data_IF_202530400493
#
_entry.id   IF_202530400493
#
_cell.length_a   1.000
_cell.length_b   1.000
_cell.length_c   1.000
_cell.angle_alpha   90.00
_cell.angle_beta   90.00
_cell.angle_gamma   90.00
#
_symmetry.space_group_name_H-M   'P 1'
#
loop_
_entity.id
_entity.type
_entity.pdbx_description
1 polymer ?
#
# COMPACT_ATOMS: atom_id res chain seq x y z
N UNK A 1 -15.40 -3.57 2.56
CA UNK A 1 -14.27 -3.14 1.29
C UNK A 1 -13.84 -4.42 0.72
N UNK A 2 -14.28 -5.26 -0.15
CA UNK A 2 -13.69 -6.75 -0.49
C UNK A 2 -12.80 -5.80 -2.46
N UNK A 3 -11.93 -6.00 -2.02
CA UNK A 3 -10.97 -5.51 -2.88
C UNK A 3 -9.97 -6.62 -3.71
N UNK A 4 -10.03 -6.59 -4.68
CA UNK A 4 -9.31 -7.58 -5.02
C UNK A 4 -7.26 -7.41 -4.47
N UNK A 5 -7.07 -6.26 -4.09
CA UNK A 5 -5.47 -6.31 -2.91
C UNK A 5 -5.87 -7.11 -1.94
N UNK A 6 -6.75 -7.02 -1.18
CA UNK A 6 -7.36 -7.50 -0.11
C UNK A 6 -7.53 -9.20 -0.18
N UNK A 7 -8.31 -9.08 -1.37
CA UNK A 7 -8.04 -11.26 -1.26
C UNK A 7 -6.85 -11.39 -1.87
N UNK A 8 -5.94 -10.83 -2.63
CA UNK A 8 -4.57 -11.35 -2.77
C UNK A 8 -3.81 -11.39 -1.83
N UNK A 9 -3.57 -10.42 -0.70
CA UNK A 9 -3.03 -10.32 0.47
C UNK A 9 -3.53 -11.53 1.14
N UNK A 10 -4.85 -11.92 1.68
CA UNK A 10 -5.00 -12.85 2.89
C UNK A 10 -5.28 -14.21 1.77
N UNK A 11 -4.53 -14.41 0.56
CA UNK A 11 -5.08 -15.75 0.00
C UNK A 11 -4.02 -16.31 0.47
N UNK A 12 -4.44 -17.77 0.61
CA UNK A 12 -4.12 -19.36 0.87
C UNK A 12 -3.40 -20.18 0.09
N UNK A 13 -2.25 -20.97 0.04
CA UNK A 13 -1.44 -21.71 -0.68
C UNK A 13 -0.56 -20.90 -1.87
N UNK A 14 -0.07 -21.33 -2.87
CA UNK A 14 0.81 -21.02 -3.64
C UNK A 14 0.35 -20.30 -4.82
N UNK A 15 -0.88 -20.56 -4.91
CA UNK A 15 -1.46 -20.12 -6.68
C UNK A 15 -2.73 -19.58 -5.99
N UNK A 16 -2.95 -18.44 -6.86
CA UNK A 16 -4.00 -17.84 -6.74
C UNK A 16 -4.81 -17.67 -8.31
N UNK A 17 -5.71 -18.14 -8.04
CA UNK A 17 -6.75 -17.63 -9.29
C UNK A 17 -7.93 -17.19 -9.49
N UNK A 18 -7.40 -16.39 -10.82
CA UNK A 18 -8.21 -15.42 -11.12
C UNK A 18 -9.70 -15.67 -12.04
N UNK A 19 -10.63 -14.88 -11.84
CA UNK A 19 -11.90 -14.81 -12.98
C UNK A 19 -11.17 -13.54 -13.61
N UNK A 20 -10.92 -13.58 -15.00
CA UNK A 20 -10.77 -12.33 -15.73
C UNK A 20 -12.00 -12.07 -16.95
N UNK A 21 -12.91 -11.44 -16.63
CA UNK A 21 -13.56 -10.84 -17.68
C UNK A 21 -12.60 -9.81 -18.70
N UNK A 22 -12.79 -9.82 -19.81
CA UNK A 22 -11.73 -9.10 -21.13
C UNK A 22 -12.46 -8.99 -21.73
N UNK A 23 -12.60 -7.60 -22.26
CA UNK A 23 -13.28 -7.08 -24.06
C UNK A 23 -13.04 -8.00 -24.69
N UNK A 24 -14.47 -8.25 -25.39
CA UNK A 24 -14.49 -9.17 -26.75
C UNK A 24 -14.67 -10.49 -26.56
N UNK A 25 -14.59 -10.88 -25.04
CA UNK A 25 -14.71 -12.02 -24.63
C UNK A 25 -15.64 -12.60 -23.89
N UNK A 26 -16.48 -13.36 -24.60
CA UNK A 26 -17.82 -13.53 -23.77
C UNK A 26 -17.93 -14.59 -22.46
N UNK A 27 -17.25 -15.20 -22.06
CA UNK A 27 -17.45 -16.35 -20.90
C UNK A 27 -15.76 -15.35 -20.19
N UNK A 28 -15.57 -15.26 -19.03
CA UNK A 28 -14.57 -14.84 -17.72
C UNK A 28 -13.77 -16.27 -18.16
N UNK A 29 -12.40 -15.85 -17.81
CA UNK A 29 -11.41 -16.44 -17.93
C UNK A 29 -10.42 -16.81 -16.63
N UNK A 30 -10.36 -18.48 -16.54
CA UNK A 30 -9.53 -18.32 -15.07
C UNK A 30 -8.07 -18.11 -15.98
N UNK A 31 -7.16 -17.66 -14.91
CA UNK A 31 -6.24 -17.62 -14.91
C UNK A 31 -5.51 -17.75 -13.66
N UNK A 32 -4.51 -18.99 -13.17
CA UNK A 32 -3.81 -19.31 -12.15
C UNK A 32 -2.68 -18.70 -12.21
N UNK A 33 -1.96 -18.04 -11.17
CA UNK A 33 -0.91 -17.35 -11.04
C UNK A 33 -0.06 -17.72 -9.63
N UNK A 34 1.18 -17.52 -9.78
CA UNK A 34 2.01 -17.86 -8.40
C UNK A 34 1.76 -15.92 -7.67
N UNK A 35 2.45 -15.76 -6.49
CA UNK A 35 2.69 -14.20 -6.03
C UNK A 35 4.39 -14.13 -5.98
N UNK A 36 4.44 -12.85 -6.02
CA UNK A 36 6.02 -12.31 -5.69
C UNK A 36 5.43 -11.45 -4.57
N UNK A 37 6.45 -11.83 -3.58
CA UNK A 37 6.99 -10.55 -2.36
C UNK A 37 8.38 -10.16 -2.17
N UNK A 38 8.75 -8.99 -2.29
CA UNK A 38 9.90 -8.72 -1.80
C UNK A 38 10.72 -9.82 -0.70
N UNK A 39 11.50 -9.80 -0.77
CA UNK A 39 12.13 -10.10 0.36
C UNK A 39 13.06 -9.11 1.42
N UNK A 40 12.76 -8.88 2.12
CA UNK A 40 13.42 -7.93 3.19
C UNK A 40 14.10 -8.68 4.33
N UNK A 41 14.92 -7.85 4.80
CA UNK A 41 15.96 -8.27 5.73
C UNK A 41 14.64 -8.67 7.48
N UNK A 42 15.24 -9.61 7.97
CA UNK A 42 13.89 -9.70 9.41
C UNK A 42 13.73 -8.35 10.16
N UNK A 43 14.68 -7.50 10.24
CA UNK A 43 14.55 -5.86 10.98
C UNK A 43 13.52 -5.28 10.28
N UNK A 44 13.18 -5.24 8.97
CA UNK A 44 12.58 -4.84 8.38
C UNK A 44 11.05 -5.55 7.78
N UNK A 45 10.03 -4.19 8.29
CA UNK A 45 8.47 -4.46 7.71
C UNK A 45 8.60 -5.58 6.53
N UNK A 46 7.91 -6.92 6.91
CA UNK A 46 7.77 -8.36 5.62
C UNK A 46 6.97 -6.98 4.48
N UNK A 47 6.80 -7.79 3.31
CA UNK A 47 5.81 -7.16 2.07
C UNK A 47 4.64 -7.93 2.06
N UNK A 48 3.81 -7.71 1.22
CA UNK A 48 2.54 -8.67 1.35
C UNK A 48 3.13 -8.90 -0.44
N UNK A 49 2.39 -9.95 -0.57
CA UNK A 49 1.99 -10.66 -1.74
C UNK A 49 1.40 -10.19 -2.93
N UNK A 50 1.87 -10.03 -4.04
CA UNK A 50 1.49 -9.16 -5.27
C UNK A 50 1.60 -10.53 -6.46
N UNK A 51 0.79 -10.00 -7.42
CA UNK A 51 0.44 -10.65 -8.86
C UNK A 51 0.33 -9.42 -9.95
N UNK A 52 1.37 -8.54 -9.63
CA UNK A 52 1.56 -7.30 -10.80
C UNK A 52 0.09 -6.63 -11.76
N UNK A 53 -0.85 -7.10 -10.88
CA UNK A 53 -2.23 -6.22 -11.69
C UNK A 53 -2.35 -5.32 -11.00
N UNK A 54 -2.39 -4.07 -11.65
CA UNK A 54 -3.09 -2.80 -11.33
C UNK A 54 -4.06 -1.94 -12.15
N UNK A 55 -4.54 -1.34 -11.20
CA UNK A 55 -6.14 -0.53 -11.97
C UNK A 55 -5.36 0.22 -13.38
N UNK A 56 -6.11 0.65 -14.17
CA UNK A 56 -5.76 1.61 -15.27
C UNK A 56 -5.76 2.70 -14.88
N UNK A 57 -4.64 3.06 -14.95
CA UNK A 57 -4.25 4.86 -14.83
C UNK A 57 -3.92 5.81 -15.88
N UNK A 58 -4.00 6.66 -16.00
CA UNK A 58 -3.38 7.65 -16.99
C UNK A 58 -2.56 8.29 -16.85
N UNK A 59 -1.56 8.03 -17.73
CA UNK A 59 0.49 8.30 -17.73
C UNK A 59 0.64 9.39 -18.11
N UNK A 60 -0.06 10.71 -17.91
CA UNK A 60 0.18 12.01 -17.65
C UNK A 60 1.52 12.78 -16.65
N UNK A 61 2.32 13.30 -17.31
CA UNK A 61 3.44 13.57 -16.58
C UNK A 61 2.94 15.48 -15.79
N UNK A 62 3.58 15.49 -14.86
CA UNK A 62 3.34 16.46 -14.16
C UNK A 62 4.23 17.10 -13.97
N UNK A 63 5.65 16.96 -13.98
CA UNK A 63 7.01 17.43 -14.30
C UNK A 63 8.07 16.29 -14.81
N UNK A 64 9.12 17.25 -14.74
CA UNK A 64 10.16 16.17 -15.11
C UNK A 64 11.40 16.92 -14.55
N UNK A 65 12.05 15.79 -14.49
CA UNK A 65 13.27 16.46 -12.92
C UNK A 65 14.31 17.31 -13.65
N UNK A 66 14.89 17.97 -13.10
CA UNK A 66 15.89 19.26 -13.62
C UNK A 66 17.42 17.86 -14.26
N UNK A 67 17.75 18.34 -15.90
CA UNK A 67 18.11 17.23 -16.43
C UNK A 67 18.50 16.19 -16.89
N UNK A 68 17.53 15.66 -16.26
CA UNK A 68 16.59 14.05 -16.55
C UNK A 68 16.52 14.10 -17.86
N UNK A 69 16.69 12.18 -18.32
CA UNK A 69 16.06 12.44 -19.60
C UNK A 69 14.90 12.71 -20.51
N UNK A 70 14.29 12.85 -19.35
CA UNK A 70 13.05 13.14 -19.49
C UNK A 70 13.08 14.92 -20.38
N UNK A 71 13.43 15.62 -19.49
CA UNK A 71 13.77 16.98 -19.35
C UNK A 71 14.59 17.21 -21.14
N UNK A 72 15.52 16.23 -21.16
CA UNK A 72 16.31 15.91 -22.37
C UNK A 72 15.75 15.72 -24.03
N UNK A 73 14.82 15.16 -23.72
CA UNK A 73 14.00 14.14 -24.45
C UNK A 73 12.72 15.28 -24.92
N UNK A 74 12.53 16.69 -24.40
CA UNK A 74 11.39 17.53 -24.24
C UNK A 74 10.09 17.00 -24.75
N UNK A 75 10.18 16.45 -23.53
CA UNK A 75 9.19 15.94 -22.45
C UNK A 75 8.55 17.47 -21.53
N UNK A 76 7.34 17.72 -21.67
CA UNK A 76 7.18 18.43 -20.57
C UNK A 76 5.48 17.99 -20.24
N UNK A 77 5.06 18.95 -19.10
CA UNK A 77 4.27 18.81 -18.07
C UNK A 77 2.75 18.79 -19.07
N UNK A 78 2.12 18.28 -18.90
CA UNK A 78 0.69 17.45 -19.37
C UNK A 78 0.69 16.63 -20.69
N UNK A 79 2.25 16.07 -20.66
CA UNK A 79 2.20 15.35 -21.83
C UNK A 79 1.43 13.72 -21.68
N UNK A 80 0.75 13.14 -22.34
CA UNK A 80 0.62 11.78 -22.00
C UNK A 80 1.12 10.88 -22.57
N UNK A 81 1.47 9.84 -22.05
CA UNK A 81 2.69 8.94 -22.74
C UNK A 81 1.24 7.61 -23.17
N UNK A 82 1.17 7.67 -24.62
CA UNK A 82 0.36 6.36 -24.93
C UNK A 82 0.70 4.70 -25.23
N UNK A 83 2.29 4.85 -25.36
CA UNK A 83 3.06 3.68 -25.89
C UNK A 83 4.46 4.30 -25.54
N UNK A 84 5.16 2.62 -25.50
CA UNK A 84 6.58 2.69 -25.30
C UNK A 84 6.88 1.59 -26.19
N UNK A 85 7.94 1.70 -27.10
CA UNK A 85 8.53 0.76 -27.80
C UNK A 85 7.20 -0.01 -28.62
N UNK A 86 6.01 0.82 -29.14
CA UNK A 86 5.06 0.03 -30.00
C UNK A 86 4.66 -0.51 -28.93
N UNK A 87 4.27 -0.89 -27.46
CA UNK A 87 3.74 -1.41 -26.41
C UNK A 87 2.89 0.08 -26.35
N UNK A 88 1.35 -1.02 -25.75
CA UNK A 88 0.50 0.33 -25.30
C UNK A 88 0.86 0.39 -23.68
N UNK A 89 1.01 1.70 -23.23
CA UNK A 89 0.87 2.12 -21.64
C UNK A 89 -0.31 2.01 -21.52
N UNK A 90 -0.93 0.98 -19.78
CA UNK A 90 -1.65 1.53 -19.81
C UNK A 90 -1.70 1.99 -18.19
N UNK A 91 -0.49 2.07 -17.35
CA UNK A 91 -0.02 2.69 -16.45
C UNK A 91 1.20 3.03 -16.44
N UNK A 92 1.61 4.24 -15.41
CA UNK A 92 2.73 4.41 -15.09
C UNK A 92 3.77 3.35 -14.41
N UNK A 93 3.48 2.54 -14.34
CA UNK A 93 4.09 1.12 -13.52
C UNK A 93 4.56 0.66 -14.92
N UNK A 94 3.97 0.31 -16.28
CA UNK A 94 4.23 -0.67 -17.15
C UNK A 94 5.64 0.31 -17.50
N UNK A 95 6.12 1.47 -17.73
CA UNK A 95 7.29 2.37 -17.80
C UNK A 95 8.29 1.54 -17.24
N UNK A 96 8.04 1.63 -16.04
CA UNK A 96 8.82 0.90 -15.19
C UNK A 96 9.60 -0.54 -15.19
N UNK A 97 8.54 -1.06 -15.33
CA UNK A 97 8.64 -2.52 -15.62
C UNK A 97 9.25 -2.59 -16.92
N UNK A 98 9.07 -1.89 -18.30
CA UNK A 98 9.78 -1.96 -19.43
C UNK A 98 11.23 -1.45 -19.12
N UNK A 99 11.63 -0.29 -18.07
CA UNK A 99 12.62 0.02 -18.18
C UNK A 99 13.86 -1.26 -17.15
N UNK A 100 12.95 -1.82 -16.39
CA UNK A 100 13.47 -2.97 -15.28
C UNK A 100 13.77 -4.03 -16.12
N UNK A 101 12.93 -4.39 -16.88
CA UNK A 101 13.49 -5.39 -17.86
C UNK A 101 14.55 -5.51 -19.11
N UNK A 102 14.94 -3.98 -19.13
CA UNK A 102 16.26 -3.85 -19.94
C UNK A 102 17.45 -4.67 -19.06
N UNK A 103 17.57 -4.48 -17.78
CA UNK A 103 18.72 -4.69 -17.11
C UNK A 103 19.53 -3.88 -17.03
N UNK A 104 20.91 -4.83 -17.38
CA UNK A 104 22.05 -3.46 -17.74
C UNK A 104 22.18 -3.42 -18.96
N UNK A 105 21.48 -3.91 -20.24
CA UNK A 105 21.28 -3.55 -21.34
C UNK A 105 20.73 -2.32 -22.22
N UNK A 106 20.76 -1.22 -21.36
CA UNK A 106 19.49 0.31 -21.35
C UNK A 106 19.82 0.68 -22.91
N UNK A 107 18.89 0.61 -23.61
CA UNK A 107 18.35 1.04 -24.84
C UNK A 107 17.54 1.99 -24.81
N UNK A 108 17.34 3.28 -26.23
CA UNK A 108 16.27 4.16 -25.74
C UNK A 108 14.78 4.00 -26.29
N UNK A 109 13.78 4.65 -25.41
CA UNK A 109 12.65 4.20 -25.62
C UNK A 109 12.21 4.71 -26.04
N UNK A 110 11.37 4.42 -27.50
CA UNK A 110 10.17 5.43 -27.99
C UNK A 110 9.19 5.41 -27.66
N UNK A 111 8.67 6.66 -27.15
CA UNK A 111 7.53 6.92 -26.69
C UNK A 111 6.96 7.67 -27.54
N UNK A 112 5.47 6.97 -27.61
CA UNK A 112 4.17 7.58 -28.50
C UNK A 112 3.80 8.82 -27.31
N UNK A 113 3.85 9.85 -27.52
CA UNK A 113 2.96 11.07 -26.57
C UNK A 113 2.04 11.75 -27.37
N UNK A 114 1.12 12.06 -26.38
CA UNK A 114 0.19 13.08 -26.94
C UNK A 114 -0.12 14.22 -26.08
N UNK A 115 0.36 15.18 -26.94
CA UNK A 115 0.42 16.53 -26.77
C UNK A 115 -1.08 17.21 -26.79
N UNK A 116 -1.82 17.61 -25.86
CA UNK A 116 -3.34 18.04 -26.29
C UNK A 116 -3.89 17.70 -27.14
N UNK A 117 -4.32 17.49 -28.82
CA UNK A 117 -4.58 17.24 -29.83
C UNK A 117 -3.11 16.41 -30.75
N UNK A 118 -2.32 16.75 -30.89
CA UNK A 118 -1.43 16.17 -31.44
C UNK A 118 -0.25 14.55 -31.09
N UNK A 119 -0.13 14.30 -31.54
CA UNK A 119 0.34 12.76 -31.30
C UNK A 119 1.72 13.14 -32.27
N UNK A 120 2.99 12.77 -31.22
CA UNK A 120 4.39 12.62 -31.61
C UNK A 120 5.30 11.31 -30.79
N UNK A 121 6.31 11.00 -31.43
CA UNK A 121 7.51 10.37 -31.35
C UNK A 121 8.22 11.07 -30.78
N UNK A 122 8.88 10.49 -29.49
CA UNK A 122 9.89 10.89 -28.27
C UNK A 122 11.04 9.89 -27.97
N UNK A 123 12.00 9.62 -28.17
CA UNK A 123 13.04 8.86 -28.05
C UNK A 123 13.92 9.24 -26.21
N UNK A 124 13.73 8.02 -25.69
CA UNK A 124 14.41 8.95 -24.13
C UNK A 124 14.83 7.44 -23.87
N UNK A 125 16.32 7.92 -23.43
CA UNK A 125 17.34 6.84 -23.00
C UNK A 125 17.14 6.99 -21.48
N UNK A 126 16.75 6.10 -20.58
CA UNK A 126 17.14 6.06 -19.14
C UNK A 126 18.34 5.85 -18.74
N UNK A 127 18.21 6.45 -17.58
CA UNK A 127 19.84 6.84 -16.98
C UNK A 127 19.90 6.71 -15.22
N UNK A 128 20.98 5.65 -14.68
CA UNK A 128 20.65 5.97 -13.52
C UNK A 128 20.71 7.28 -12.70
N UNK A 129 20.73 8.01 -11.79
CA UNK A 129 20.68 9.16 -11.23
C UNK A 129 21.86 9.02 -10.66
N UNK A 130 22.43 10.61 -10.33
CA UNK A 130 23.65 10.72 -9.43
C UNK A 130 23.11 10.37 -7.85
N UNK A 131 21.41 10.96 -7.44
CA UNK A 131 21.21 10.77 -6.24
C UNK A 131 20.22 10.30 -6.27
N UNK A 132 19.65 9.40 -5.67
CA UNK A 132 20.42 8.54 -4.23
C UNK A 132 21.47 7.49 -4.90
N UNK A 133 22.21 7.78 -4.08
CA UNK A 133 23.43 6.55 -5.08
C UNK A 133 23.13 5.22 -5.35
N UNK A 134 23.23 4.17 -6.54
CA UNK A 134 23.30 3.04 -6.52
C UNK A 134 21.69 3.23 -6.95
N UNK A 135 20.89 4.16 -6.92
CA UNK A 135 19.27 4.21 -7.81
C UNK A 135 19.33 3.52 -9.09
N UNK A 136 18.54 2.96 -9.28
CA UNK A 136 18.36 2.17 -10.78
C UNK A 136 17.94 2.92 -12.03
N UNK A 137 18.15 2.68 -13.02
CA UNK A 137 18.05 3.51 -14.52
C UNK A 137 16.70 3.48 -14.45
N UNK A 138 16.33 5.40 -14.69
CA UNK A 138 14.94 6.13 -15.09
C UNK A 138 14.67 7.01 -15.75
N UNK A 139 13.94 7.47 -16.47
CA UNK A 139 13.55 8.50 -17.06
C UNK A 139 13.97 9.95 -16.73
N UNK A 140 13.43 10.27 -15.08
CA UNK A 140 13.18 10.78 -14.55
C UNK A 140 11.55 11.48 -14.76
N UNK A 141 10.77 11.73 -14.31
CA UNK A 141 8.83 11.51 -14.48
C UNK A 141 8.44 12.02 -13.13
N UNK A 142 7.73 13.33 -12.75
CA UNK A 142 6.82 12.74 -11.64
C UNK A 142 5.88 13.13 -12.38
N UNK A 143 4.63 11.81 -12.20
CA UNK A 143 3.78 11.48 -12.81
C UNK A 143 2.39 12.53 -12.08
N UNK A 144 1.60 13.22 -12.94
CA UNK A 144 0.08 13.62 -12.19
C UNK A 144 -0.63 12.62 -11.35
N UNK A 145 -0.97 13.35 -10.07
CA UNK A 145 -2.05 12.64 -9.45
C UNK A 145 -2.94 11.83 -9.90
N UNK A 146 -3.28 10.68 -9.92
CA UNK A 146 -4.60 10.23 -10.82
C UNK A 146 -5.91 11.43 -10.48
N UNK A 147 -6.11 12.14 -10.50
CA UNK A 147 -7.58 12.83 -10.31
C UNK A 147 -8.58 11.72 -9.60
N UNK A 148 -8.44 11.48 -8.29
CA UNK A 148 -9.78 11.07 -7.60
C UNK A 148 -10.86 11.31 -8.06
N UNK A 149 -11.69 10.90 -9.36
CA UNK A 149 -12.73 10.90 -9.38
C UNK A 149 -13.41 10.46 -8.45
N UNK A 150 -14.16 10.79 -7.42
CA UNK A 150 -15.13 9.71 -6.30
C UNK A 150 -16.05 9.40 -7.32
N UNK A 151 -15.68 8.30 -8.27
CA UNK A 151 -16.66 7.21 -8.35
C UNK A 151 -17.17 6.17 -7.67
N UNK A 152 -18.26 6.41 -7.62
CA UNK A 152 -19.35 6.32 -6.65
C UNK A 152 -19.53 7.10 -5.09
N UNK A 153 -20.53 7.67 -4.74
CA UNK A 153 -21.01 7.94 -3.39
C UNK A 153 -20.19 6.39 -2.65
N UNK A 154 -19.22 7.06 -1.52
CA UNK A 154 -18.59 5.74 -0.99
C UNK A 154 -19.85 5.04 0.01
N UNK A 155 -19.07 3.65 0.28
CA UNK A 155 -20.17 2.59 1.05
C UNK A 155 -20.59 3.51 2.33
N UNK A 156 -21.92 3.14 2.53
CA UNK A 156 -23.15 3.89 3.81
C UNK A 156 -21.94 3.86 4.63
N UNK A 157 -22.17 5.63 5.48
CA UNK A 157 -21.58 5.03 6.83
C UNK A 157 -21.68 3.74 7.73
N UNK A 158 -22.94 3.13 7.89
CA UNK A 158 -22.55 1.55 8.56
C UNK A 158 -22.01 0.57 7.81
N UNK A 159 -21.93 0.53 6.57
CA UNK A 159 -21.14 -0.58 5.81
C UNK A 159 -19.52 -0.12 6.13
N UNK A 160 -19.35 1.13 6.15
CA UNK A 160 -17.65 0.99 6.21
C UNK A 160 -17.65 1.01 7.69
N UNK A 161 -18.05 0.86 8.81
CA UNK A 161 -18.01 0.56 9.88
C UNK A 161 -18.05 -0.99 10.00
N UNK A 162 -18.55 -1.68 9.54
CA UNK A 162 -19.02 -2.85 9.58
C UNK A 162 -18.08 -3.70 8.62
N UNK A 163 -17.57 -2.69 7.49
CA UNK A 163 -15.99 -3.39 6.56
C UNK A 163 -15.08 -2.94 7.40
N UNK A 164 -15.02 -2.08 8.92
CA UNK A 164 -13.44 -2.16 9.37
C UNK A 164 -14.20 -2.94 10.58
N UNK A 165 -14.85 -3.42 11.04
CA UNK A 165 -15.06 -4.83 11.99
C UNK A 165 -14.78 -6.14 11.69
N UNK A 166 -15.29 -6.25 10.81
CA UNK A 166 -14.72 -7.30 9.88
C UNK A 166 -13.32 -7.52 9.32
N UNK A 167 -12.79 -6.11 9.60
CA UNK A 167 -10.87 -5.87 8.97
C UNK A 167 -10.15 -6.47 9.83
N UNK A 168 -10.62 -6.19 10.77
CA UNK A 168 -9.99 -6.63 11.82
C UNK A 168 -10.10 -7.93 12.65
N UNK A 169 -11.31 -9.05 12.64
CA UNK A 169 -11.17 -10.04 12.67
C UNK A 169 -10.77 -10.83 11.75
N UNK A 170 -10.75 -10.37 10.16
CA UNK A 170 -9.77 -10.94 9.28
C UNK A 170 -8.90 -10.91 9.06
N UNK A 171 -8.06 -10.00 9.48
CA UNK A 171 -6.55 -9.84 10.21
C UNK A 171 -6.23 -10.78 11.21
N UNK A 172 -6.93 -10.50 12.55
CA UNK A 172 -6.38 -10.96 13.51
C UNK A 172 -6.41 -12.91 13.02
N UNK A 173 -7.31 -13.41 12.61
CA UNK A 173 -7.89 -14.62 11.64
C UNK A 173 -6.85 -15.10 10.83
N UNK A 174 -6.66 -14.20 10.04
CA UNK A 174 -5.14 -14.33 9.40
C UNK A 174 -3.68 -14.90 9.74
N UNK A 175 -3.67 -14.25 10.81
CA UNK A 175 -2.27 -14.15 11.54
C UNK A 175 -2.48 -15.82 12.44
N UNK A 176 -3.39 -16.11 12.16
CA UNK A 176 -3.79 -17.55 13.26
C UNK A 176 -2.76 -19.21 12.81
N UNK A 177 -1.81 -19.73 13.78
CA UNK A 177 -1.62 -20.85 12.83
C UNK A 177 -2.00 -21.88 12.00
N UNK A 178 -3.27 -21.47 11.70
CA UNK A 178 -4.56 -22.87 10.79
C UNK A 178 -4.98 -22.33 10.07
N UNK A 179 -4.13 -20.94 9.53
CA UNK A 179 -4.51 -20.39 8.54
C UNK A 179 -3.11 -20.98 7.47
N UNK A 180 -3.17 -20.59 6.07
CA UNK A 180 -2.21 -20.65 5.56
C UNK A 180 -2.01 -19.19 4.72
N UNK A 181 -2.30 -18.47 5.27
CA UNK A 181 -2.19 -16.71 4.79
C UNK A 181 -1.01 -16.55 4.96
N UNK A 182 0.03 -16.00 4.21
CA UNK A 182 1.77 -15.69 3.94
C UNK A 182 1.11 -14.16 4.94
N UNK A 183 0.50 -13.71 6.29
CA UNK A 183 0.15 -12.64 6.64
C UNK A 183 0.84 -13.01 7.84
N UNK A 184 1.69 -12.00 8.43
CA UNK A 184 2.15 -11.78 9.42
C UNK A 184 2.52 -10.46 10.63
N UNK A 185 2.13 -11.09 11.91
CA UNK A 185 2.68 -9.53 12.82
C UNK A 185 3.74 -8.41 12.07
N UNK A 186 4.89 -9.11 11.70
CA UNK A 186 5.99 -8.27 10.98
C UNK A 186 5.33 -7.14 9.96
N UNK A 187 3.81 -7.22 9.39
CA UNK A 187 3.36 -6.76 8.26
C UNK A 187 2.68 -5.32 8.49
N UNK A 188 2.19 -5.57 10.27
CA UNK A 188 1.71 -4.43 10.76
C UNK A 188 2.61 -3.48 11.50
N UNK A 189 1.51 -2.45 11.50
CA UNK A 189 2.40 -1.03 11.64
C UNK A 189 1.93 -0.71 12.70
N UNK A 190 2.94 -0.19 13.45
CA UNK A 190 3.23 0.78 15.13
C UNK A 190 3.00 2.10 14.76
N UNK A 191 2.53 2.74 15.75
CA UNK A 191 2.18 4.47 15.57
C UNK A 191 3.52 5.07 15.55
N UNK A 192 4.89 4.79 14.90
CA UNK A 192 5.79 5.46 14.47
C UNK A 192 5.62 5.43 12.74
N UNK A 193 5.00 3.82 12.32
CA UNK A 193 4.97 4.04 11.00
C UNK A 193 3.68 4.33 10.52
N UNK A 194 2.44 4.80 11.65
CA UNK A 194 1.65 5.41 11.12
C UNK A 194 2.03 7.36 11.22
N UNK A 195 2.71 7.38 11.76
CA UNK A 195 3.36 8.79 12.14
C UNK A 195 4.13 8.90 10.60
N UNK A 196 4.91 8.07 10.04
CA UNK A 196 5.29 8.21 8.92
C UNK A 196 4.48 8.00 7.77
N UNK A 197 3.22 7.14 7.68
CA UNK A 197 2.75 7.24 6.78
C UNK A 197 1.84 9.04 6.56
N UNK A 198 1.65 9.22 8.09
CA UNK A 198 0.76 10.78 8.26
C UNK A 198 1.68 11.77 7.25
N UNK A 199 3.24 11.80 7.57
CA UNK A 199 4.00 12.50 6.81
C UNK A 199 4.47 12.23 5.50
N UNK A 200 4.10 11.19 4.86
CA UNK A 200 4.83 11.01 3.56
C UNK A 200 2.89 11.50 2.88
N UNK A 201 1.36 11.48 3.81
CA UNK A 201 0.99 11.48 2.96
C UNK A 201 0.93 13.44 2.96
N UNK A 202 0.94 13.96 3.98
CA UNK A 202 0.91 15.05 4.32
C UNK A 202 2.17 16.40 3.29
N UNK A 203 2.97 15.66 3.00
CA UNK A 203 3.79 15.85 2.16
C UNK A 203 3.37 16.39 0.24
N UNK A 204 2.14 15.76 0.00
CA UNK A 204 1.76 16.02 -1.25
C UNK A 204 0.92 17.31 -1.23
N UNK A 205 1.50 18.22 -1.78
CA UNK A 205 1.30 19.43 -1.57
C UNK A 205 -0.46 19.95 -2.08
N UNK A 206 -0.85 19.25 -2.80
CA UNK A 206 -2.17 19.39 -3.59
C UNK A 206 -3.58 18.03 -2.99
N UNK A 207 -3.26 17.13 -2.57
CA UNK A 207 -4.52 16.21 -2.04
C UNK A 207 -3.77 15.77 -0.28
N UNK A 208 -2.78 16.28 0.28
CA UNK A 208 -2.07 15.22 1.40
C UNK A 208 -3.02 15.98 2.67
N UNK A 209 -3.90 16.85 2.67
CA UNK A 209 -4.59 17.34 3.44
C UNK A 209 -5.72 16.16 3.57
N UNK A 210 -6.58 15.80 2.31
CA UNK A 210 -7.83 14.98 2.41
C UNK A 210 -7.60 13.76 2.75
N UNK A 211 -6.28 12.87 1.77
CA UNK A 211 -5.98 11.98 2.12
C UNK A 211 -5.62 11.61 3.77
N UNK A 212 -4.93 12.98 4.34
CA UNK A 212 -5.02 12.56 5.65
C UNK A 212 -6.15 12.48 6.53
N UNK A 213 -6.93 13.63 6.31
CA UNK A 213 -8.39 13.41 6.55
C UNK A 213 -9.07 12.03 6.79
N UNK A 214 -8.96 11.01 5.56
CA UNK A 214 -9.67 9.63 5.16
C UNK A 214 -8.63 8.66 5.81
N UNK A 215 -6.85 8.90 5.94
CA UNK A 215 -6.50 8.20 6.70
C UNK A 215 -6.86 8.85 8.72
N UNK A 216 -7.28 9.34 8.77
CA UNK A 216 -7.48 9.49 10.22
C UNK A 216 -8.93 9.23 10.39
N UNK A 217 -10.25 9.10 9.45
CA UNK A 217 -11.51 8.89 9.55
C UNK A 217 -10.53 7.21 10.48
N UNK A 218 -10.47 6.24 8.80
CA UNK A 218 -9.98 4.98 8.79
C UNK A 218 -9.32 4.76 10.29
N UNK A 219 -8.62 5.53 10.25
CA UNK A 219 -7.55 4.84 12.02
C UNK A 219 -8.70 4.57 13.20
N UNK A 220 -9.28 6.09 13.32
CA UNK A 220 -9.88 6.20 14.46
C UNK A 220 -11.22 5.13 14.79
N UNK A 221 -11.76 5.25 13.06
CA UNK A 221 -12.49 4.00 13.58
C UNK A 221 -12.14 2.29 13.46
N UNK A 222 -11.12 2.45 13.04
CA UNK A 222 -10.23 0.83 13.86
C UNK A 222 -10.10 0.42 14.92
N UNK A 223 -9.72 1.97 15.14
CA UNK A 223 -9.35 1.84 17.10
C UNK A 223 -10.53 1.98 17.75
N UNK A 224 -11.33 2.34 17.10
CA UNK A 224 -13.00 2.63 18.33
C UNK A 224 -13.32 0.87 18.24
N UNK A 225 -13.49 0.55 17.09
CA UNK A 225 -13.62 -1.24 16.89
C UNK A 225 -12.75 -1.93 17.97
N UNK A 226 -11.32 -1.77 17.54
CA UNK A 226 -10.10 -2.47 18.68
C UNK A 226 -10.47 -2.17 20.21
N UNK A 227 -11.07 -0.96 20.48
CA UNK A 227 -11.65 -0.79 21.88
C UNK A 227 -12.58 -1.48 22.25
N UNK A 228 -13.23 -1.90 21.17
CA UNK A 228 -14.79 -3.20 21.75
C UNK A 228 -14.65 -4.41 22.02
N UNK A 229 -13.15 -4.27 22.03
CA UNK A 229 -12.79 -6.24 21.94
C UNK A 229 -12.92 -6.23 23.25
N UNK A 230 -13.25 -7.74 23.88
CA UNK A 230 -13.03 -8.20 24.94
C UNK A 230 -12.38 -8.36 25.58
N UNK A 231 -11.61 -7.25 25.58
CA UNK A 231 -10.36 -7.50 26.19
C UNK A 231 -9.83 -6.74 27.20
N UNK A 232 -9.26 -6.86 28.67
CA UNK A 232 -9.46 -6.77 30.01
C UNK A 232 -8.83 -5.34 30.30
N UNK A 233 -7.95 -4.65 29.36
CA UNK A 233 -7.42 -3.43 29.66
C UNK A 233 -8.20 -2.52 28.87
N UNK A 234 -9.39 -2.47 27.87
CA UNK A 234 -9.85 -1.65 26.89
C UNK A 234 -11.24 -1.61 26.88
N UNK A 235 -11.87 -0.99 26.74
CA UNK A 235 -13.46 -0.70 27.25
C UNK A 235 -13.89 -1.77 26.74
N UNK A 236 -14.19 -2.63 25.92
CA UNK A 236 -14.92 -3.67 25.03
C UNK A 236 -14.47 -4.56 26.38
N UNK A 237 -13.31 -4.76 27.17
CA UNK A 237 -13.07 -5.83 28.41
C UNK A 237 -14.01 -5.62 29.81
N UNK A 238 -14.27 -4.17 29.79
CA UNK A 238 -15.24 -3.54 30.80
C UNK A 238 -16.60 -3.77 30.78
N UNK A 239 -16.91 -3.48 29.13
CA UNK A 239 -18.29 -4.12 28.72
C UNK A 239 -18.85 -5.32 28.95
N UNK A 240 -17.61 -6.56 28.62
CA UNK A 240 -17.60 -7.38 28.81
C UNK A 240 -18.26 -8.12 30.08
N UNK A 241 -17.23 -7.83 30.97
CA UNK A 241 -17.14 -7.83 32.40
C UNK A 241 -18.55 -7.73 32.84
N UNK A 242 -19.39 -6.44 32.74
CA UNK A 242 -20.51 -5.78 33.02
C UNK A 242 -21.65 -6.51 32.60
N UNK A 243 -21.65 -7.45 31.20
CA UNK A 243 -22.06 -7.93 30.50
C UNK A 243 -22.32 -9.80 31.23
N UNK A 244 -21.31 -10.19 31.55
CA UNK A 244 -21.39 -11.31 32.58
C UNK A 244 -21.53 -11.25 34.05
N UNK A 245 -21.34 -10.30 34.38
CA UNK A 245 -22.06 -9.67 36.00
C UNK A 245 -23.78 -9.56 35.82
N UNK A 246 -24.12 -8.67 34.99
CA UNK A 246 -25.62 -8.78 34.29
C UNK A 246 -26.27 -10.27 34.13
N UNK A 247 -25.35 -10.75 33.32
CA UNK A 247 -26.07 -12.38 33.22
C UNK A 247 -26.30 -13.73 34.41
N UNK A 248 -25.07 -14.00 35.15
CA UNK A 248 -24.52 -14.66 36.16
C UNK A 248 -24.83 -13.82 37.13
N UNK A 249 -25.56 -12.91 37.77
CA UNK A 249 -25.76 -11.94 39.05
C UNK A 249 -24.60 -12.30 40.16
N UNK A 250 -22.95 -12.64 39.82
CA UNK A 250 -21.97 -13.09 40.44
C UNK A 250 -20.48 -11.81 39.78
N UNK A 251 -20.24 -11.04 40.74
CA UNK A 251 -19.10 -10.35 40.70
C UNK A 251 -17.76 -11.03 40.05
N UNK A 252 -16.73 -10.76 39.13
CA UNK A 252 -15.72 -11.91 38.96
C UNK A 252 -14.55 -11.01 39.99
N UNK A 253 -13.97 -12.00 40.77
CA UNK A 253 -12.79 -12.02 41.41
C UNK A 253 -12.02 -10.92 41.27
N UNK A 254 -11.61 -10.34 41.90
CA UNK A 254 -10.80 -8.60 41.75
C UNK A 254 -9.66 -9.43 41.45
N UNK A 255 -8.75 -10.56 42.37
CA UNK A 255 -7.14 -10.96 41.86
C UNK A 255 -7.41 -11.56 40.29
N UNK A 256 -8.42 -12.62 39.94
CA UNK A 256 -8.47 -12.82 38.64
C UNK A 256 -8.48 -11.89 37.48
N UNK A 257 -9.19 -11.14 38.13
CA UNK A 257 -9.55 -9.68 37.05
C UNK A 257 -8.31 -8.81 36.56
N UNK A 258 -7.25 -8.48 37.94
CA UNK A 258 -6.02 -8.04 38.21
C UNK A 258 -4.89 -8.66 37.37
N UNK A 259 -4.58 -10.03 37.22
CA UNK A 259 -4.33 -10.31 36.70
C UNK A 259 -4.21 -10.88 35.10
N UNK A 260 -5.15 -10.65 35.09
CA UNK A 260 -5.88 -10.52 33.02
C UNK A 260 -5.74 -9.90 32.98
N UNK A 261 -5.83 -8.42 33.21
CA UNK A 261 -5.68 -6.67 33.23
C UNK A 261 -3.74 -6.90 33.18
N UNK A 262 -3.14 -7.52 33.94
CA UNK A 262 -1.73 -7.56 33.79
C UNK A 262 -1.20 -7.79 32.68
N UNK A 263 -1.56 -9.06 32.29
CA UNK A 263 -1.20 -10.19 31.25
C UNK A 263 -1.43 -9.65 29.90
N UNK A 264 -2.66 -9.15 30.11
CA UNK A 264 -2.97 -8.46 28.41
C UNK A 264 -2.25 -7.09 28.14
N UNK A 265 -2.14 -6.35 29.45
CA UNK A 265 -1.20 -5.35 29.21
C UNK A 265 0.18 -5.32 28.96
N UNK A 266 0.84 -6.22 29.64
CA UNK A 266 2.39 -6.87 29.18
C UNK A 266 1.72 -7.31 27.88
N UNK A 267 1.53 -7.92 27.20
CA UNK A 267 1.24 -8.76 25.78
C UNK A 267 1.00 -7.33 24.96
N UNK A 268 -0.04 -6.52 25.31
CA UNK A 268 -0.06 -5.58 24.18
C UNK A 268 1.11 -4.52 24.30
N UNK A 269 1.44 -4.28 25.37
CA UNK A 269 3.09 -3.96 25.24
C UNK A 269 3.99 -4.66 24.59
N UNK A 270 4.46 -5.85 24.57
CA UNK A 270 5.39 -6.27 24.08
C UNK A 270 5.22 -6.75 22.80
N UNK A 271 3.98 -6.47 22.57
CA UNK A 271 3.46 -6.49 20.93
C UNK A 271 3.68 -5.21 20.27
N UNK A 272 3.15 -4.07 21.30
CA UNK A 272 3.74 -2.88 21.04
C UNK A 272 5.32 -2.47 20.55
N UNK A 273 6.14 -2.56 21.10
CA UNK A 273 7.45 -2.96 21.08
C UNK A 273 8.01 -4.10 20.18
N UNK A 274 7.45 -4.93 20.25
CA UNK A 274 7.64 -6.07 19.13
C UNK A 274 7.01 -5.60 17.19
N UNK A 275 6.34 -4.77 17.27
CA UNK A 275 6.03 -3.96 15.45
C UNK A 275 6.74 -2.75 15.63
N UNK A 276 6.92 -2.04 16.37
CA UNK A 276 7.95 -0.88 16.74
C UNK A 276 9.15 -1.31 16.17
N UNK A 277 9.95 -2.17 16.33
CA UNK A 277 11.01 -2.67 16.05
C UNK A 277 11.50 -2.91 14.28
N UNK A 278 10.03 -3.24 13.88
CA UNK A 278 10.14 -3.54 12.33
C UNK A 278 9.77 -1.92 11.42
N UNK A 279 9.23 -1.45 12.48
CA UNK A 279 8.84 0.41 11.18
C UNK A 279 10.16 1.14 11.86
N UNK A 280 11.11 1.18 13.27
CA UNK A 280 12.38 1.41 13.43
C UNK A 280 13.45 1.27 12.28
N UNK A 281 13.01 -0.59 11.77
CA UNK A 281 14.16 -1.04 10.92
C UNK A 281 13.93 0.00 9.47
N UNK A 282 12.70 -0.35 8.89
CA UNK A 282 12.48 0.88 7.52
C UNK A 282 12.95 1.82 7.64
N UNK A 283 12.75 2.87 8.90
CA UNK A 283 12.98 3.97 8.79
C UNK A 283 14.59 4.21 8.51
N UNK A 284 15.16 3.15 9.32
CA UNK A 284 16.85 3.36 8.66
C UNK A 284 17.43 2.77 7.63
N UNK A 285 16.69 2.41 6.69
CA UNK A 285 16.68 2.26 4.97
C UNK A 285 16.48 3.77 4.59
N UNK A 286 15.39 4.28 5.16
CA UNK A 286 14.84 5.67 4.01
C UNK A 286 16.01 7.10 4.73
N UNK A 287 16.77 6.92 5.92
CA UNK A 287 17.75 7.71 5.81
C UNK A 287 18.60 8.29 4.68
N UNK A 288 18.33 7.58 3.62
CA UNK A 288 18.83 7.45 2.49
C UNK A 288 18.24 8.26 1.01
N UNK A 289 17.04 7.79 1.75
CA UNK A 289 16.08 7.98 0.57
C UNK A 289 15.55 9.14 0.39
N UNK A 290 15.56 10.36 1.13
CA UNK A 290 15.20 11.56 1.48
C UNK A 290 16.13 12.82 0.34
N UNK A 291 17.46 12.24 -0.60
CA UNK A 291 17.75 12.91 -1.14
C UNK A 291 17.01 13.14 -2.44
N UNK A 292 16.63 14.30 -3.19
CA UNK A 292 16.46 14.24 -4.21
C UNK A 292 16.93 13.70 -5.45
N UNK A 293 16.29 13.29 -6.24
CA UNK A 293 17.00 12.55 -7.76
C UNK A 293 17.19 14.00 -8.36
N UNK A 294 18.85 13.51 -8.30
CA UNK A 294 19.47 14.22 -9.35
C UNK A 294 19.81 13.54 -10.35
N UNK A 295 20.47 14.27 -11.39
CA UNK A 295 20.84 13.58 -12.66
C UNK A 295 22.30 14.92 -13.01
N UNK A 296 22.96 14.07 -13.69
CA UNK A 296 23.88 14.75 -14.04
C UNK A 296 23.70 15.68 -14.78
N UNK A 297 24.47 17.08 -15.12
CA UNK A 297 24.55 18.53 -16.07
C UNK A 297 24.88 17.64 -17.95
#
# INVERSE_FOLDING_TARGET
MDSIMERIIYSEGEQITLLVKRPGVDNPITIDTGYEKEDRPAHQRQDFRKIGVRPISDSIIASTVLNSPASKSGLLAGDKILEANNKKLFSRETLTFIIQAMGENITPINLLVQRGNEKMNLSVKPVSPMSPEGAPPMVGIQWQGVPTTLQQPGPNPFEQVWDGATAIFRTLSAIMPWHDADVSVSQMSSAIGIGNYYYQTLSDPVYGWRFAFVLSVLINVNLAMLNLLPLPVLDGGHIAMSLYEWMFKSPINIRIMEMLQFGCALLLISFMVYVTWFDVGDLSKKGGQTEPVVFAE
#
